data_IF_740597698671
#
_entry.id   IF_740597698671
#
_cell.length_a   1.000
_cell.length_b   1.000
_cell.length_c   1.000
_cell.angle_alpha   90.00
_cell.angle_beta   90.00
_cell.angle_gamma   90.00
#
_symmetry.space_group_name_H-M   'P 1'
#
loop_
_entity.id
_entity.type
_entity.pdbx_description
1 polymer ?
#
# COMPACT_ATOMS: atom_id res chain seq x y z
N UNK A 1 -18.91 31.46 31.38
CA UNK A 1 -19.46 30.31 30.66
C UNK A 1 -19.27 30.04 29.10
N UNK A 2 -18.98 31.10 28.14
CA UNK A 2 -18.87 31.06 26.84
C UNK A 2 -17.75 30.56 26.07
N UNK A 3 -16.82 30.29 27.04
CA UNK A 3 -15.41 29.63 26.76
C UNK A 3 -15.15 28.33 26.96
N UNK A 4 -16.02 27.85 27.86
CA UNK A 4 -15.90 26.70 28.59
C UNK A 4 -17.12 25.67 27.70
N UNK A 5 -17.85 26.45 27.23
CA UNK A 5 -18.88 25.83 26.16
C UNK A 5 -17.90 25.99 24.64
N UNK A 6 -17.02 26.84 24.88
CA UNK A 6 -16.40 26.43 23.19
C UNK A 6 -15.38 25.15 23.08
N UNK A 7 -14.80 24.93 24.54
CA UNK A 7 -14.18 23.73 24.73
C UNK A 7 -14.69 22.67 24.64
N UNK A 8 -15.92 22.58 24.91
CA UNK A 8 -16.87 21.48 24.95
C UNK A 8 -17.25 21.25 23.64
N UNK A 9 -17.86 22.50 23.07
CA UNK A 9 -18.31 22.25 21.65
C UNK A 9 -16.43 21.94 20.62
N UNK A 10 -15.26 22.27 20.99
CA UNK A 10 -14.65 21.71 20.18
C UNK A 10 -14.55 20.33 20.47
N UNK A 11 -14.01 19.47 21.09
CA UNK A 11 -14.23 18.51 21.74
C UNK A 11 -15.62 17.55 21.41
N UNK A 12 -16.59 18.07 20.88
CA UNK A 12 -18.06 16.93 20.20
C UNK A 12 -17.85 17.39 19.38
N UNK A 13 -17.40 18.20 18.36
CA UNK A 13 -17.29 18.82 17.14
C UNK A 13 -16.22 17.72 16.83
N UNK A 14 -15.11 17.33 17.52
CA UNK A 14 -14.23 16.21 17.49
C UNK A 14 -14.47 14.74 17.34
N UNK A 15 -15.49 14.68 18.06
CA UNK A 15 -15.66 13.48 18.50
C UNK A 15 -16.82 12.76 17.44
N UNK A 16 -17.83 14.16 16.69
CA UNK A 16 -18.43 13.90 15.75
C UNK A 16 -17.72 13.22 14.37
N UNK A 17 -16.36 14.53 13.93
CA UNK A 17 -15.83 14.67 12.76
C UNK A 17 -14.83 12.66 13.02
N UNK A 18 -14.49 12.36 14.04
CA UNK A 18 -13.79 11.32 14.45
C UNK A 18 -14.80 9.82 13.49
N UNK A 19 -16.06 10.18 13.81
CA UNK A 19 -17.26 8.98 13.87
C UNK A 19 -17.59 9.48 11.75
N UNK A 20 -16.68 10.49 11.26
CA UNK A 20 -17.39 10.82 9.75
C UNK A 20 -16.23 10.22 8.85
N UNK A 21 -16.77 9.02 7.80
CA UNK A 21 -16.32 8.63 6.88
C UNK A 21 -15.32 9.62 5.81
N UNK A 22 -16.14 10.47 5.71
CA UNK A 22 -15.12 11.50 4.86
C UNK A 22 -13.55 12.42 5.56
N UNK A 23 -13.69 11.97 7.29
CA UNK A 23 -12.43 12.76 7.60
C UNK A 23 -11.45 11.26 7.77
N UNK A 24 -12.08 10.06 7.83
CA UNK A 24 -11.19 9.36 7.72
C UNK A 24 -10.37 8.76 6.78
N UNK A 25 -10.86 9.27 5.07
CA UNK A 25 -10.49 9.51 3.51
C UNK A 25 -9.36 10.67 3.97
N UNK A 26 -9.37 11.29 4.65
CA UNK A 26 -8.39 12.37 4.91
C UNK A 26 -7.24 11.93 5.64
N UNK A 27 -7.10 11.60 6.55
CA UNK A 27 -6.21 11.03 7.66
C UNK A 27 -5.88 9.76 6.33
N UNK A 28 -6.02 9.30 5.12
CA UNK A 28 -5.20 8.46 4.61
C UNK A 28 -3.92 9.11 4.26
N UNK A 29 -4.08 10.63 4.16
CA UNK A 29 -2.22 10.93 3.77
C UNK A 29 -1.34 10.46 5.07
N UNK A 30 -1.86 10.63 7.09
CA UNK A 30 -1.15 10.74 7.48
C UNK A 30 -0.80 8.89 7.48
N UNK A 31 -1.75 8.27 7.16
CA UNK A 31 -1.18 6.57 7.20
C UNK A 31 -0.58 6.50 6.01
N UNK A 32 -0.72 6.71 5.18
CA UNK A 32 0.19 7.14 3.91
C UNK A 32 1.53 7.14 4.16
N UNK A 33 2.12 8.50 4.62
CA UNK A 33 3.42 8.64 5.48
C UNK A 33 3.77 7.66 6.36
N UNK A 34 2.80 7.40 7.31
CA UNK A 34 3.21 6.13 8.38
C UNK A 34 3.28 5.18 7.66
N UNK A 35 3.11 4.30 6.96
CA UNK A 35 3.33 3.15 6.21
C UNK A 35 4.50 3.80 5.25
N UNK A 36 4.83 4.39 4.72
CA UNK A 36 6.30 3.95 3.87
C UNK A 36 7.40 4.51 4.62
N UNK A 37 6.64 4.69 5.99
CA UNK A 37 8.12 4.99 6.69
C UNK A 37 8.47 4.04 7.92
N UNK A 38 7.09 3.29 7.83
CA UNK A 38 7.47 1.86 8.39
C UNK A 38 7.87 0.95 7.75
N UNK A 39 8.93 0.19 8.88
CA UNK A 39 9.52 -1.28 8.27
C UNK A 39 8.45 -2.68 8.14
N UNK A 40 8.45 -3.53 6.77
CA UNK A 40 7.60 -4.40 6.92
C UNK A 40 7.68 -5.32 8.26
N UNK A 41 6.40 -5.46 8.84
CA UNK A 41 6.77 -6.57 10.23
C UNK A 41 6.05 -8.03 9.39
N UNK A 42 6.99 -9.42 9.65
CA UNK A 42 6.69 -10.52 9.16
C UNK A 42 7.40 -11.70 8.96
N UNK A 43 7.70 -12.54 8.99
CA UNK A 43 8.34 -13.62 8.26
C UNK A 43 8.40 -13.61 7.14
N UNK A 44 9.81 -14.41 6.65
CA UNK A 44 9.82 -14.17 5.07
C UNK A 44 9.08 -15.25 4.37
N UNK A 45 8.23 -14.54 3.49
CA UNK A 45 7.18 -14.70 2.84
C UNK A 45 7.50 -15.08 1.40
N UNK A 46 6.34 -17.00 0.95
CA UNK A 46 7.00 -17.45 -0.65
C UNK A 46 6.42 -16.93 -1.65
N UNK A 47 7.11 -15.21 -1.71
CA UNK A 47 6.91 -14.92 -2.85
C UNK A 47 8.77 -14.70 -3.45
N UNK A 48 8.99 -14.93 -4.88
CA UNK A 48 10.09 -14.36 -5.66
C UNK A 48 9.83 -13.47 -6.61
N UNK A 49 10.21 -12.47 -6.14
CA UNK A 49 10.57 -11.54 -6.56
C UNK A 49 11.27 -11.47 -8.20
N UNK A 50 11.40 -11.34 -9.15
CA UNK A 50 12.47 -11.24 -10.56
C UNK A 50 12.83 -9.85 -11.67
N UNK A 51 13.78 -9.64 -11.20
CA UNK A 51 13.57 -8.10 -12.24
C UNK A 51 14.42 -8.63 -13.16
N UNK A 52 14.15 -8.24 -14.59
CA UNK A 52 14.50 -8.16 -15.92
C UNK A 52 14.46 -7.03 -16.43
N UNK A 53 15.52 -6.89 -17.17
CA UNK A 53 16.51 -5.61 -17.92
C UNK A 53 17.50 -4.90 -17.42
N UNK A 54 17.49 -3.99 -17.30
CA UNK A 54 19.14 -2.81 -16.87
C UNK A 54 18.61 -2.46 -15.24
N UNK A 55 19.52 -3.67 -14.54
CA UNK A 55 19.74 -3.27 -12.71
C UNK A 55 19.60 -2.35 -12.72
N UNK A 56 18.94 -1.68 -11.85
CA UNK A 56 19.82 -0.30 -10.70
C UNK A 56 20.93 -0.74 -10.43
N UNK A 57 21.55 0.45 -11.05
CA UNK A 57 23.12 0.56 -10.19
C UNK A 57 22.87 0.63 -8.42
N UNK A 58 22.81 -0.42 -7.81
CA UNK A 58 22.83 -0.59 -6.10
C UNK A 58 24.07 0.28 -6.01
N UNK A 59 23.30 1.58 -4.88
CA UNK A 59 24.51 2.39 -4.14
C UNK A 59 24.86 1.94 -3.30
N UNK A 60 25.93 1.00 -3.33
CA UNK A 60 27.15 0.75 -2.64
C UNK A 60 28.44 1.22 -3.06
N UNK A 61 28.86 2.54 -2.49
CA UNK A 61 29.95 3.00 -1.84
C UNK A 61 29.73 4.67 -2.29
N UNK A 62 29.84 5.79 -1.04
CA UNK A 62 30.24 7.05 -1.14
C UNK A 62 31.43 7.64 -1.30
N UNK A 63 31.89 7.48 -2.83
CA UNK A 63 33.20 7.88 -3.43
C UNK A 63 33.13 7.79 -4.85
N UNK A 64 32.32 8.31 -5.48
CA UNK A 64 33.25 7.93 -6.74
C UNK A 64 32.29 9.07 -8.11
N UNK A 65 32.74 10.04 -8.08
CA UNK A 65 32.34 11.33 -9.05
C UNK A 65 31.94 10.77 -9.95
N UNK A 66 31.08 11.14 -10.67
CA UNK A 66 30.32 10.91 -11.41
C UNK A 66 31.27 11.61 -13.00
N UNK A 67 31.17 11.09 -14.09
CA UNK A 67 31.38 12.10 -15.54
C UNK A 67 29.94 12.67 -15.61
N UNK A 68 30.04 13.83 -16.35
CA UNK A 68 28.74 14.67 -16.90
C UNK A 68 28.18 13.97 -17.77
N UNK A 69 26.79 14.53 -17.58
CA UNK A 69 25.53 13.70 -18.31
C UNK A 69 25.92 14.25 -20.09
N UNK A 70 26.04 13.11 -20.56
CA UNK A 70 25.34 13.51 -21.92
C UNK A 70 24.08 13.31 -22.48
N UNK A 71 23.45 14.21 -22.65
CA UNK A 71 22.11 14.33 -23.11
C UNK A 71 21.88 13.87 -24.22
N UNK A 72 21.41 12.59 -24.32
CA UNK A 72 20.46 11.58 -24.93
C UNK A 72 19.08 11.67 -24.95
N UNK A 73 18.50 12.01 -25.84
CA UNK A 73 16.70 12.49 -26.52
C UNK A 73 15.99 11.09 -25.14
N UNK A 74 15.26 11.68 -24.88
CA UNK A 74 13.89 11.04 -24.12
C UNK A 74 13.32 10.01 -25.29
N UNK A 75 13.70 8.89 -25.24
CA UNK A 75 13.31 7.60 -25.56
C UNK A 75 13.07 6.11 -24.87
N UNK A 76 11.36 5.82 -24.82
CA UNK A 76 11.87 4.36 -24.05
C UNK A 76 12.47 3.96 -22.82
N UNK A 77 12.15 3.95 -21.84
CA UNK A 77 12.89 3.07 -20.79
C UNK A 77 12.74 1.47 -21.89
N UNK A 78 13.84 1.07 -21.77
CA UNK A 78 14.43 -0.46 -22.75
C UNK A 78 12.76 -0.94 -22.30
N UNK A 79 12.75 -1.23 -23.68
CA UNK A 79 11.20 -2.51 -24.39
C UNK A 79 12.99 -4.06 -23.44
N UNK A 80 12.32 -4.77 -22.81
CA UNK A 80 12.79 -5.98 -22.74
C UNK A 80 12.29 -6.88 -23.76
N UNK A 81 13.58 -7.45 -24.14
CA UNK A 81 13.60 -8.47 -25.63
C UNK A 81 12.93 -9.92 -24.83
N UNK A 82 11.92 -10.30 -26.34
CA UNK A 82 11.36 -11.77 -25.54
C UNK A 82 12.37 -12.74 -25.54
N UNK A 83 13.57 -11.88 -26.15
CA UNK A 83 14.58 -13.41 -25.80
C UNK A 83 15.24 -13.42 -23.99
N UNK A 84 15.06 -12.43 -23.83
CA UNK A 84 15.41 -11.94 -21.79
C UNK A 84 14.36 -12.68 -21.33
N UNK A 85 12.85 -12.83 -21.50
CA UNK A 85 11.92 -13.64 -20.92
C UNK A 85 12.03 -14.92 -21.19
N UNK A 86 12.59 -15.71 -22.47
CA UNK A 86 12.56 -17.14 -22.75
C UNK A 86 13.80 -17.59 -22.14
N UNK A 87 14.97 -16.76 -21.38
CA UNK A 87 16.06 -16.88 -20.75
C UNK A 87 15.67 -17.30 -19.65
N UNK A 88 14.63 -16.21 -18.90
CA UNK A 88 13.99 -16.11 -17.84
C UNK A 88 13.25 -17.67 -17.37
N UNK A 89 12.22 -17.74 -18.37
CA UNK A 89 11.87 -19.40 -17.99
C UNK A 89 12.04 -20.33 -18.65
N UNK A 90 13.46 -20.35 -19.41
CA UNK A 90 14.11 -21.85 -18.83
C UNK A 90 15.31 -21.57 -17.62
N UNK A 91 15.78 -20.84 -17.09
CA UNK A 91 15.94 -20.65 -15.95
C UNK A 91 15.06 -20.95 -14.83
N UNK A 92 14.40 -20.12 -14.66
CA UNK A 92 13.19 -20.57 -13.37
C UNK A 92 12.39 -22.27 -13.36
N UNK A 93 12.33 -22.49 -14.58
CA UNK A 93 11.93 -24.26 -14.94
C UNK A 93 12.80 -25.43 -14.51
N UNK A 94 14.12 -24.94 -14.28
CA UNK A 94 14.94 -25.98 -13.39
C UNK A 94 14.65 -25.61 -11.86
N UNK A 95 13.35 -24.80 -11.70
CA UNK A 95 13.48 -24.64 -10.31
C UNK A 95 12.25 -25.22 -9.75
N UNK A 96 11.11 -26.13 -11.15
CA UNK A 96 9.70 -26.45 -10.87
C UNK A 96 9.05 -25.21 -10.11
N UNK A 97 8.73 -24.31 -10.99
CA UNK A 97 7.57 -23.71 -10.22
C UNK A 97 6.20 -23.69 -10.22
N UNK A 98 6.00 -23.60 -9.74
CA UNK A 98 4.05 -23.88 -9.93
C UNK A 98 3.47 -22.71 -10.61
N UNK A 99 3.85 -21.67 -9.99
CA UNK A 99 3.17 -20.08 -10.91
C UNK A 99 4.48 -19.21 -10.90
N UNK A 100 3.98 -18.75 -12.63
CA UNK A 100 4.26 -17.35 -12.34
C UNK A 100 3.77 -16.35 -12.95
N UNK A 101 4.17 -14.99 -12.71
CA UNK A 101 2.87 -14.07 -12.60
C UNK A 101 3.86 -12.68 -13.50
N UNK A 102 3.34 -12.55 -14.69
CA UNK A 102 3.96 -11.67 -15.14
C UNK A 102 3.51 -10.21 -15.28
N UNK A 103 4.38 -9.09 -14.39
CA UNK A 103 3.54 -7.83 -14.33
C UNK A 103 3.64 -6.89 -15.40
N UNK A 104 4.79 -7.11 -16.10
CA UNK A 104 4.92 -6.08 -17.50
C UNK A 104 3.69 -6.76 -18.75
N UNK A 105 3.16 -6.21 -19.20
CA UNK A 105 2.65 -5.87 -20.41
C UNK A 105 3.17 -6.35 -21.51
N UNK A 106 2.89 -7.63 -21.97
CA UNK A 106 3.88 -8.69 -22.86
C UNK A 106 3.52 -8.17 -23.87
N UNK A 107 3.62 -7.08 -24.87
CA UNK A 107 3.59 -6.81 -26.26
C UNK A 107 4.34 -6.54 -27.08
N UNK A 108 4.90 -7.46 -27.99
CA UNK A 108 6.25 -7.23 -29.03
C UNK A 108 5.94 -6.69 -30.17
N UNK A 109 6.88 -6.28 -31.14
CA UNK A 109 6.62 -5.66 -32.37
C UNK A 109 6.65 -7.44 -33.34
N UNK A 110 5.88 -6.69 -34.30
CA UNK A 110 6.12 -7.98 -35.10
C UNK A 110 7.46 -8.53 -35.88
N UNK A 111 8.81 -7.53 -35.65
CA UNK A 111 10.32 -7.94 -35.72
C UNK A 111 10.29 -8.68 -35.34
N UNK A 112 10.28 -8.94 -34.28
CA UNK A 112 10.90 -10.25 -32.81
C UNK A 112 9.80 -11.46 -33.09
N UNK A 113 9.42 -12.00 -34.11
CA UNK A 113 8.73 -12.59 -34.02
C UNK A 113 9.19 -13.95 -34.22
N UNK A 114 10.14 -14.21 -34.51
CA UNK A 114 11.23 -15.77 -34.69
C UNK A 114 12.00 -15.82 -32.65
N UNK A 115 11.75 -14.51 -32.10
CA UNK A 115 12.15 -14.81 -30.93
C UNK A 115 11.20 -14.86 -30.00
N UNK A 116 9.48 -14.19 -30.41
CA UNK A 116 8.97 -14.83 -29.13
C UNK A 116 8.61 -15.94 -29.30
N UNK A 117 8.80 -17.02 -30.63
CA UNK A 117 8.66 -18.13 -30.86
C UNK A 117 9.24 -19.00 -29.55
N UNK A 118 10.59 -19.05 -29.65
CA UNK A 118 11.52 -19.22 -28.45
C UNK A 118 10.95 -19.30 -27.03
N UNK A 119 10.20 -17.85 -27.13
CA UNK A 119 9.63 -17.37 -25.69
C UNK A 119 8.24 -18.20 -25.33
N UNK A 120 7.75 -18.53 -26.73
CA UNK A 120 6.51 -19.33 -26.35
C UNK A 120 6.90 -20.82 -25.91
N UNK A 121 7.63 -21.19 -26.50
CA UNK A 121 8.09 -22.34 -26.23
C UNK A 121 8.34 -23.28 -24.87
N UNK A 122 8.52 -21.84 -24.45
CA UNK A 122 9.41 -21.89 -23.05
C UNK A 122 8.45 -22.10 -21.62
N UNK A 123 7.34 -20.58 -22.52
CA UNK A 123 6.00 -20.41 -21.23
C UNK A 123 4.99 -21.44 -21.17
N UNK A 124 5.08 -22.76 -22.70
CA UNK A 124 4.08 -23.48 -22.22
C UNK A 124 4.50 -24.69 -21.21
N UNK A 125 6.28 -24.60 -20.96
CA UNK A 125 6.37 -25.57 -19.80
C UNK A 125 6.23 -25.27 -18.53
N UNK A 126 5.34 -23.67 -18.22
CA UNK A 126 5.14 -23.12 -17.16
C UNK A 126 3.73 -23.76 -16.55
N UNK A 127 3.81 -24.19 -15.58
CA UNK A 127 2.60 -25.07 -14.97
C UNK A 127 1.43 -23.91 -15.16
N UNK A 128 1.43 -23.03 -14.36
CA UNK A 128 0.65 -21.82 -14.20
C UNK A 128 1.26 -20.63 -14.62
N UNK A 129 0.77 -20.15 -15.28
CA UNK A 129 1.44 -18.63 -16.55
C UNK A 129 0.27 -17.29 -15.63
N UNK A 130 0.52 -16.40 -15.55
CA UNK A 130 -0.56 -15.36 -15.39
C UNK A 130 0.05 -13.89 -15.88
N UNK A 131 -0.39 -13.72 -17.05
CA UNK A 131 -0.10 -12.79 -18.06
C UNK A 131 -0.73 -11.12 -17.21
N UNK A 132 0.04 -9.71 -17.16
CA UNK A 132 -0.94 -9.03 -17.55
C UNK A 132 -1.41 -8.08 -18.17
N UNK A 133 -2.83 -7.79 -18.13
CA UNK A 133 -3.74 -7.14 -19.05
C UNK A 133 -4.63 -5.63 -18.54
N UNK A 134 -5.03 -4.57 -19.22
CA UNK A 134 -5.09 -3.05 -18.98
C UNK A 134 -6.65 -3.10 -19.31
N UNK A 135 -7.34 -2.74 -18.45
CA UNK A 135 -8.78 -2.43 -18.53
C UNK A 135 -8.98 -0.83 -19.10
N UNK A 136 -10.11 -0.88 -20.17
CA UNK A 136 -10.13 1.06 -20.26
C UNK A 136 -11.69 1.26 -20.04
N UNK A 137 -12.16 2.10 -19.90
CA UNK A 137 -13.85 2.33 -19.44
C UNK A 137 -14.32 3.39 -20.78
N UNK A 138 -13.27 3.30 -21.87
CA UNK A 138 -13.53 3.55 -23.14
C UNK A 138 -13.56 2.85 -24.34
N UNK A 139 -13.88 1.93 -24.21
CA UNK A 139 -13.56 0.77 -25.44
C UNK A 139 -13.72 1.08 -26.92
N UNK A 140 -13.00 0.37 -28.04
CA UNK A 140 -13.28 0.64 -28.92
C UNK A 140 -14.54 0.41 -28.96
N UNK A 141 -15.56 1.14 -29.73
CA UNK A 141 -16.89 0.43 -30.28
C UNK A 141 -17.37 -0.73 -31.41
N UNK A 142 -15.88 -0.86 -31.86
CA UNK A 142 -15.96 -1.65 -32.84
C UNK A 142 -14.63 -3.30 -32.89
N UNK A 143 -14.33 -3.24 -31.60
CA UNK A 143 -13.69 -4.25 -30.55
C UNK A 143 -14.95 -5.30 -30.13
N UNK A 144 -15.51 -6.51 -30.54
CA UNK A 144 -15.62 -7.39 -29.69
C UNK A 144 -15.65 -7.70 -28.23
N UNK A 145 -16.47 -8.01 -27.72
CA UNK A 145 -16.78 -7.59 -26.18
C UNK A 145 -16.25 -9.28 -25.60
N UNK A 146 -15.03 -8.84 -24.71
CA UNK A 146 -14.56 -10.05 -24.26
C UNK A 146 -15.08 -10.15 -23.10
N UNK A 147 -15.45 -11.18 -22.64
CA UNK A 147 -16.37 -12.09 -21.25
C UNK A 147 -15.08 -11.96 -20.38
N UNK A 148 -15.17 -11.88 -19.30
CA UNK A 148 -13.92 -11.91 -18.85
C UNK A 148 -14.87 -13.00 -17.12
N UNK A 149 -14.77 -13.83 -16.80
CA UNK A 149 -15.14 -14.44 -15.26
C UNK A 149 -14.78 -13.96 -14.15
N UNK A 150 -16.24 -13.25 -13.69
CA UNK A 150 -16.32 -12.87 -12.65
C UNK A 150 -16.73 -14.03 -11.36
N UNK A 151 -16.16 -13.09 -9.88
CA UNK A 151 -17.29 -13.84 -8.86
C UNK A 151 -18.61 -14.02 -8.60
N UNK A 152 -18.58 -15.22 -8.36
CA UNK A 152 -20.32 -15.89 -8.13
C UNK A 152 -20.52 -15.59 -6.93
N UNK A 153 -19.84 -14.85 -6.08
CA UNK A 153 -20.56 -14.78 -4.60
C UNK A 153 -20.48 -13.23 -4.27
N UNK A 154 -20.87 -12.65 -4.82
CA UNK A 154 -21.07 -11.14 -4.50
C UNK A 154 -21.79 -10.20 -3.85
N UNK A 155 -21.72 -10.10 -2.62
CA UNK A 155 -22.45 -9.02 -2.24
C UNK A 155 -21.77 -7.49 -1.69
N UNK A 156 -23.07 -6.80 -1.55
CA UNK A 156 -22.83 -5.46 -0.91
C UNK A 156 -23.01 -4.27 -2.18
N UNK A 157 -22.58 -2.89 -1.86
CA UNK A 157 -22.85 -1.86 -3.05
C UNK A 157 -21.65 -1.74 -4.06
N UNK A 158 -21.75 -2.07 -5.21
CA UNK A 158 -20.96 -2.27 -6.13
C UNK A 158 -20.90 -1.17 -6.94
N UNK A 159 -21.45 0.30 -6.74
CA UNK A 159 -21.48 1.44 -7.22
C UNK A 159 -20.32 2.45 -6.98
N UNK A 160 -19.18 1.87 -5.96
CA UNK A 160 -18.31 2.51 -5.55
C UNK A 160 -17.02 1.64 -6.07
N UNK A 161 -16.84 0.34 -6.18
CA UNK A 161 -15.72 0.03 -7.70
C UNK A 161 -15.30 0.75 -8.79
N UNK A 162 -14.03 0.70 -8.79
CA UNK A 162 -13.71 1.07 -10.51
C UNK A 162 -14.02 0.03 -11.41
N UNK A 163 -14.81 1.12 -12.23
CA UNK A 163 -15.82 0.62 -13.48
C UNK A 163 -14.68 0.20 -14.83
N UNK A 164 -14.92 -0.46 -15.05
CA UNK A 164 -14.39 -0.69 -16.88
C UNK A 164 -15.50 -1.34 -17.99
N UNK A 165 -15.11 -0.98 -19.20
CA UNK A 165 -16.31 -1.51 -20.22
C UNK A 165 -15.64 -2.12 -21.25
N UNK A 166 -14.36 -2.10 -21.68
CA UNK A 166 -13.37 -2.67 -21.96
C UNK A 166 -11.62 -3.23 -21.80
N UNK A 167 -11.52 -4.18 -22.81
CA UNK A 167 -9.65 -4.36 -22.32
C UNK A 167 -8.92 -3.45 -23.36
N UNK A 168 -8.11 -2.67 -22.79
CA UNK A 168 -6.88 -1.52 -23.51
C UNK A 168 -5.83 -2.55 -24.28
N UNK A 169 -5.60 -2.87 -22.99
CA UNK A 169 -4.25 -3.99 -23.98
C UNK A 169 -3.94 -5.05 -23.05
N UNK A 170 -3.92 -5.83 -24.08
CA UNK A 170 -3.55 -7.62 -23.33
C UNK A 170 -2.71 -8.38 -23.89
N UNK A 171 -2.05 -9.22 -23.76
CA UNK A 171 -0.86 -10.09 -24.38
C UNK A 171 -1.78 -10.71 -26.12
N UNK A 172 -0.68 -10.76 -26.71
CA UNK A 172 -1.51 -11.31 -28.17
C UNK A 172 -2.09 -13.36 -28.15
N UNK A 173 -3.04 -12.94 -28.83
CA UNK A 173 -3.95 -14.44 -28.68
C UNK A 173 -3.44 -15.74 -28.38
N UNK A 174 -1.60 -16.52 -29.03
CA UNK A 174 -1.01 -17.60 -29.02
C UNK A 174 -0.74 -17.39 -27.28
N UNK A 175 -0.41 -16.62 -26.52
CA UNK A 175 -0.41 -16.26 -25.53
C UNK A 175 -1.28 -16.49 -24.07
N UNK A 176 -2.40 -15.77 -24.58
CA UNK A 176 -3.94 -15.98 -23.78
C UNK A 176 -4.05 -17.30 -23.77
N UNK A 177 -4.36 -17.74 -24.69
CA UNK A 177 -4.50 -19.68 -24.67
C UNK A 177 -3.74 -20.48 -23.57
N UNK A 178 -2.54 -20.07 -23.51
CA UNK A 178 -1.65 -21.01 -22.70
C UNK A 178 -1.57 -19.91 -21.06
N UNK A 179 -2.22 -18.99 -21.04
CA UNK A 179 -2.33 -18.07 -19.64
C UNK A 179 -3.34 -17.67 -19.11
N UNK A 180 -3.62 -17.63 -17.69
CA UNK A 180 -4.68 -16.65 -17.13
C UNK A 180 -4.22 -14.95 -17.59
N UNK A 181 -5.46 -13.89 -17.39
CA UNK A 181 -4.63 -12.99 -17.41
C UNK A 181 -5.30 -12.15 -16.56
N UNK A 182 -4.58 -11.66 -15.80
CA UNK A 182 -4.25 -10.54 -14.42
C UNK A 182 -4.53 -9.24 -15.12
N UNK A 183 -5.43 -8.38 -14.15
CA UNK A 183 -5.42 -6.80 -14.31
C UNK A 183 -4.75 -5.87 -13.70
N UNK A 184 -3.96 -5.09 -14.44
CA UNK A 184 -3.16 -4.11 -13.24
C UNK A 184 -3.42 -2.98 -13.13
N UNK A 185 -4.65 -2.44 -13.24
CA UNK A 185 -5.33 -1.08 -13.02
C UNK A 185 -4.94 -0.59 -12.04
N UNK A 186 -3.87 0.46 -11.72
CA UNK A 186 -4.16 1.33 -10.38
C UNK A 186 -4.68 2.39 -10.08
N UNK A 187 -6.18 1.92 -9.18
CA UNK A 187 -6.58 3.04 -9.29
C UNK A 187 -6.29 4.69 -7.92
N UNK A 188 -5.63 5.45 -8.47
CA UNK A 188 -5.11 6.54 -7.70
C UNK A 188 -3.35 6.86 -7.93
N UNK A 189 -3.17 8.25 -7.31
CA UNK A 189 -1.99 8.00 -6.96
C UNK A 189 -1.43 7.83 -5.33
N UNK A 190 -1.91 6.71 -4.86
CA UNK A 190 -1.00 6.47 -3.65
C UNK A 190 -0.97 4.86 -4.18
N UNK A 191 1.08 5.04 -3.26
CA UNK A 191 1.14 3.35 -3.44
C UNK A 191 0.90 2.51 -2.37
N UNK A 192 -0.22 3.07 -1.55
CA UNK A 192 -0.36 2.11 -0.37
C UNK A 192 -1.47 1.92 -0.44
N UNK A 193 -2.73 2.22 -1.60
CA UNK A 193 -4.20 1.76 -2.18
C UNK A 193 -4.19 0.92 -3.17
N UNK A 194 -4.06 -0.32 -3.30
CA UNK A 194 -4.31 -1.11 -4.05
C UNK A 194 -5.17 -1.65 -4.79
N UNK A 195 -5.99 -1.48 -5.51
CA UNK A 195 -7.55 -2.32 -6.27
C UNK A 195 -7.52 -3.82 -6.30
N UNK A 196 -8.12 -4.48 -5.34
CA UNK A 196 -8.18 -6.02 -5.65
C UNK A 196 -9.34 -6.78 -6.17
N UNK A 197 -10.57 -5.72 -6.50
CA UNK A 197 -11.99 -5.80 -7.13
C UNK A 197 -11.81 -4.80 -8.27
N UNK A 198 -12.68 -5.35 -9.38
CA UNK A 198 -12.81 -4.24 -10.29
C UNK A 198 -13.95 -4.77 -10.93
N UNK A 199 -15.35 -3.85 -11.31
CA UNK A 199 -16.35 -3.65 -11.74
C UNK A 199 -15.94 -3.65 -13.31
N UNK A 200 -16.20 -5.32 -13.76
CA UNK A 200 -15.98 -5.05 -15.63
C UNK A 200 -17.54 -5.42 -15.95
N UNK A 201 -18.02 -4.46 -16.44
CA UNK A 201 -19.69 -4.38 -17.47
C UNK A 201 -20.82 -4.82 -16.14
N UNK A 202 -20.60 -4.97 -14.53
CA UNK A 202 -21.47 -5.32 -13.81
C UNK A 202 -20.78 -6.65 -12.93
N UNK A 203 -20.10 -7.68 -13.31
CA UNK A 203 -19.26 -8.59 -12.70
C UNK A 203 -18.15 -7.78 -12.46
N UNK A 204 -18.07 -8.41 -10.93
CA UNK A 204 -16.86 -8.02 -10.16
C UNK A 204 -16.18 -8.98 -10.43
N UNK A 205 -14.74 -8.51 -10.95
CA UNK A 205 -13.60 -9.51 -11.37
C UNK A 205 -12.09 -8.90 -10.67
N UNK A 206 -11.19 -10.09 -10.70
CA UNK A 206 -10.25 -9.90 -9.36
C UNK A 206 -9.01 -9.09 -10.27
N UNK A 207 -7.96 -8.10 -9.28
CA UNK A 207 -7.03 -7.49 -9.88
C UNK A 207 -5.60 -8.27 -9.97
N UNK A 208 -5.26 -8.18 -10.78
CA UNK A 208 -3.76 -8.94 -10.96
C UNK A 208 -3.39 -9.43 -9.89
N UNK A 209 -2.67 -8.57 -8.31
CA UNK A 209 -2.56 -9.03 -7.68
C UNK A 209 -3.76 -10.57 -6.63
N UNK A 210 -4.63 -10.45 -6.69
CA UNK A 210 -5.81 -11.14 -5.89
C UNK A 210 -5.87 -12.25 -6.54
N UNK A 211 -5.54 -11.59 -8.52
CA UNK A 211 -5.54 -13.22 -9.33
C UNK A 211 -4.26 -14.12 -8.86
N UNK A 212 -3.15 -13.78 -8.79
CA UNK A 212 -1.57 -14.44 -8.58
C UNK A 212 -1.66 -14.97 -7.34
N UNK A 213 -2.64 -14.30 -6.16
CA UNK A 213 -2.64 -14.84 -5.20
C UNK A 213 -3.76 -16.14 -5.18
N UNK A 214 -4.60 -16.11 -5.45
CA UNK A 214 -5.88 -17.05 -5.65
C UNK A 214 -5.21 -18.66 -6.49
N UNK A 215 -4.84 -18.21 -7.69
CA UNK A 215 -3.90 -19.15 -8.15
C UNK A 215 -2.61 -19.83 -7.42
N UNK A 216 -2.05 -19.19 -6.71
CA UNK A 216 -1.01 -19.99 -5.81
C UNK A 216 -1.47 -20.69 -4.79
N UNK A 217 -2.29 -20.38 -4.23
CA UNK A 217 -3.39 -20.50 -3.26
C UNK A 217 -4.26 -21.90 -3.54
N UNK A 218 -4.15 -22.06 -5.00
CA UNK A 218 -5.20 -22.67 -5.07
C UNK A 218 -6.80 -23.11 -5.19
N UNK A 219 -7.58 -21.35 -5.11
CA UNK A 219 -8.61 -20.77 -4.17
C UNK A 219 -9.09 -21.16 -6.08
N UNK A 220 -10.59 -21.21 -6.12
CA UNK A 220 -11.52 -21.42 -6.98
C UNK A 220 -12.21 -20.16 -7.10
N UNK A 221 -12.60 -19.25 -7.68
CA UNK A 221 -13.36 -18.00 -7.50
C UNK A 221 -14.61 -18.06 -7.25
N UNK A 222 -14.99 -19.58 -7.27
CA UNK A 222 -16.42 -19.66 -7.08
C UNK A 222 -16.75 -20.24 -5.37
N UNK A 223 -15.29 -20.44 -4.76
CA UNK A 223 -15.44 -20.55 -3.43
C UNK A 223 -15.13 -19.27 -2.72
N UNK A 224 -15.06 -18.48 -3.22
CA UNK A 224 -14.40 -16.49 -2.80
C UNK A 224 -16.10 -15.96 -2.82
N UNK A 225 -16.01 -15.85 -1.11
CA UNK A 225 -17.32 -14.70 -0.89
C UNK A 225 -17.26 -13.30 -0.91
N UNK A 226 -17.45 -12.22 -1.07
CA UNK A 226 -16.70 -10.94 -1.62
C UNK A 226 -18.14 -9.99 -0.83
N UNK A 227 -17.94 -9.60 0.05
CA UNK A 227 -18.94 -8.64 0.35
C UNK A 227 -18.14 -7.25 0.44
N UNK A 228 -18.47 -6.59 -0.27
CA UNK A 228 -17.59 -5.31 -0.73
C UNK A 228 -17.73 -4.17 0.43
N UNK A 229 -16.98 -3.17 0.48
CA UNK A 229 -16.89 -2.69 1.59
C UNK A 229 -16.18 -3.16 2.72
N UNK A 230 -16.24 -4.31 3.28
CA UNK A 230 -15.87 -5.16 4.54
C UNK A 230 -14.86 -5.76 4.34
N UNK A 231 -14.64 -7.04 3.88
CA UNK A 231 -14.07 -7.96 3.18
C UNK A 231 -13.71 -9.21 2.20
N UNK A 232 -12.92 -9.68 1.93
CA UNK A 232 -13.05 -11.32 0.95
C UNK A 232 -12.71 -12.54 1.41
N UNK A 233 -13.89 -13.11 1.81
CA UNK A 233 -13.54 -14.45 2.66
C UNK A 233 -13.36 -15.41 1.71
N UNK A 234 -12.19 -15.69 2.25
CA UNK A 234 -11.95 -17.01 1.50
C UNK A 234 -11.67 -18.73 1.91
N UNK A 235 -11.73 -19.72 1.40
CA UNK A 235 -12.10 -20.98 2.31
C UNK A 235 -10.75 -21.26 3.47
N UNK A 236 -11.34 -21.69 4.49
CA UNK A 236 -10.48 -21.68 5.66
C UNK A 236 -10.45 -20.50 6.85
N UNK A 237 -11.55 -19.77 6.51
CA UNK A 237 -11.91 -19.27 7.24
C UNK A 237 -11.04 -17.83 7.16
N UNK A 238 -10.00 -17.46 6.24
CA UNK A 238 -9.35 -16.29 6.13
C UNK A 238 -9.90 -15.49 5.82
N UNK A 239 -9.71 -14.19 5.98
CA UNK A 239 -9.97 -12.64 5.73
C UNK A 239 -9.61 -11.90 5.40
N UNK A 240 -9.73 -11.09 3.78
CA UNK A 240 -8.88 -10.03 3.56
C UNK A 240 -10.01 -8.80 3.35
N UNK A 241 -9.42 -7.60 4.45
CA UNK A 241 -10.25 -6.75 4.49
C UNK A 241 -10.39 -6.12 3.18
N UNK A 242 -11.28 -4.95 2.78
CA UNK A 242 -11.60 -4.33 1.39
C UNK A 242 -12.26 -3.29 1.69
N UNK A 243 -11.93 -2.02 1.23
CA UNK A 243 -12.51 -0.76 1.01
C UNK A 243 -13.77 -0.84 0.54
N UNK A 244 -14.68 0.03 0.77
CA UNK A 244 -15.91 0.38 -0.44
C UNK A 244 -15.36 0.66 -1.63
N UNK A 245 -14.17 1.03 -1.98
CA UNK A 245 -13.59 0.79 -3.72
C UNK A 245 -13.12 -0.44 -3.91
N UNK A 246 -13.05 -1.47 -3.15
CA UNK A 246 -11.84 -2.83 -3.34
C UNK A 246 -10.77 -2.62 -3.11
N UNK A 247 -10.44 -1.65 -2.93
CA UNK A 247 -9.42 -1.92 -2.68
C UNK A 247 -8.31 -2.59 -1.44
N UNK A 248 -7.03 -2.56 -0.80
CA UNK A 248 -6.62 -2.69 -0.16
C UNK A 248 -5.32 -1.78 0.44
N UNK A 249 -5.34 -1.51 1.67
CA UNK A 249 -4.34 -0.71 2.40
C UNK A 249 -3.13 -1.75 2.39
N UNK A 250 -1.97 -1.98 1.94
CA UNK A 250 -0.92 -2.35 1.80
C UNK A 250 0.60 -1.21 2.30
N UNK A 251 0.97 -2.24 3.22
CA UNK A 251 2.69 -1.14 3.11
C UNK A 251 3.77 -1.76 2.31
N UNK A 252 4.09 -0.40 1.62
CA UNK A 252 4.70 -0.36 0.48
C UNK A 252 6.11 -1.51 0.58
N UNK A 253 6.47 -1.04 1.98
CA UNK A 253 7.90 -1.92 2.02
C UNK A 253 7.23 -3.30 2.41
N UNK A 254 6.37 -4.18 2.44
CA UNK A 254 5.97 -5.45 2.28
C UNK A 254 6.76 -6.33 0.99
N UNK A 255 7.13 -5.68 0.23
CA UNK A 255 7.63 -6.62 -1.00
C UNK A 255 8.94 -6.90 -0.64
N UNK A 256 9.53 -6.37 0.69
CA UNK A 256 10.87 -6.72 1.39
C UNK A 256 10.77 -8.15 1.94
N UNK A 257 9.85 -8.48 2.13
CA UNK A 257 9.20 -9.81 2.71
C UNK A 257 9.65 -10.94 2.09
N UNK A 258 9.64 -10.95 0.41
CA UNK A 258 9.99 -11.78 -0.84
C UNK A 258 11.71 -11.52 -0.78
N UNK A 259 11.88 -13.40 -1.67
CA UNK A 259 12.98 -12.70 -2.35
C UNK A 259 12.80 -11.56 -3.45
N UNK A 260 14.58 -11.44 -3.93
CA UNK A 260 15.00 -10.63 -4.78
C UNK A 260 15.95 -11.04 -5.58
N UNK A 261 15.75 -11.18 -7.01
CA UNK A 261 16.95 -11.68 -8.03
C UNK A 261 16.77 -11.17 -8.97
N UNK A 262 18.14 -10.19 -9.53
CA UNK A 262 17.84 -10.00 -11.16
C UNK A 262 17.95 -11.24 -11.99
N UNK A 263 17.50 -11.07 -12.92
CA UNK A 263 17.66 -12.06 -14.25
C UNK A 263 19.45 -12.88 -14.05
N UNK A 264 20.19 -12.02 -14.10
CA UNK A 264 22.00 -12.33 -13.94
C UNK A 264 22.05 -13.23 -13.03
N UNK A 265 21.65 -12.83 -11.94
CA UNK A 265 21.76 -13.89 -10.19
C UNK A 265 21.15 -14.73 -10.44
N UNK A 266 19.77 -15.04 -11.28
CA UNK A 266 18.70 -16.47 -11.63
C UNK A 266 20.18 -17.28 -12.52
N UNK A 267 20.35 -16.50 -13.57
CA UNK A 267 21.18 -17.75 -14.63
C UNK A 267 22.02 -18.07 -13.71
N UNK A 268 22.82 -17.24 -13.09
CA UNK A 268 23.92 -17.41 -12.38
C UNK A 268 23.53 -19.04 -11.26
N UNK A 269 22.60 -18.62 -10.52
CA UNK A 269 22.22 -19.52 -9.55
C UNK A 269 22.07 -21.02 -10.71
N UNK A 270 20.84 -20.78 -11.48
CA UNK A 270 20.13 -22.25 -12.47
C UNK A 270 21.76 -22.91 -13.09
N UNK A 271 22.93 -21.89 -12.50
CA UNK A 271 24.28 -22.98 -13.12
C UNK A 271 25.07 -23.14 -12.03
N UNK A 272 24.83 -22.83 -10.56
CA UNK A 272 25.35 -23.32 -9.41
C UNK A 272 24.29 -24.20 -8.89
N UNK A 273 23.99 -25.23 -9.57
CA UNK A 273 23.14 -26.63 -9.12
C UNK A 273 23.65 -27.14 -7.86
N UNK A 274 24.52 -27.37 -7.20
CA UNK A 274 24.80 -28.08 -5.86
C UNK A 274 24.83 -27.40 -4.87
N UNK A 275 25.35 -25.95 -5.02
CA UNK A 275 25.03 -25.02 -3.89
C UNK A 275 24.30 -23.64 -3.66
N UNK A 276 23.47 -23.89 -4.78
CA UNK A 276 22.23 -22.78 -4.99
C UNK A 276 21.04 -22.72 -3.32
N UNK A 277 20.78 -21.76 -2.79
CA UNK A 277 20.29 -21.62 -1.88
C UNK A 277 18.50 -21.52 -2.28
N UNK A 278 18.66 -21.66 -3.45
CA UNK A 278 16.92 -22.09 -4.17
C UNK A 278 16.91 -23.57 -4.35
N UNK A 279 16.61 -24.43 -3.38
CA UNK A 279 16.55 -25.96 -3.54
C UNK A 279 14.96 -26.40 -4.50
N UNK A 280 14.31 -25.39 -4.14
CA UNK A 280 12.81 -26.12 -4.66
C UNK A 280 12.25 -24.64 -4.73
N UNK A 281 11.96 -23.91 -6.05
CA UNK A 281 10.57 -22.84 -5.95
C UNK A 281 8.93 -23.61 -5.99
N UNK A 282 8.57 -24.88 -5.81
CA UNK A 282 7.53 -25.57 -5.77
C UNK A 282 6.06 -24.47 -5.02
N UNK A 283 6.75 -23.72 -4.10
CA UNK A 283 5.58 -23.77 -3.22
C UNK A 283 5.47 -21.79 -2.90
N UNK A 284 6.45 -21.42 -4.02
CA UNK A 284 6.96 -19.99 -3.88
C UNK A 284 5.86 -19.52 -5.19
N UNK A 285 5.17 -18.43 -5.38
CA UNK A 285 4.79 -17.02 -5.84
C UNK A 285 5.86 -16.65 -6.98
N UNK A 286 5.95 -16.72 -7.65
CA UNK A 286 7.24 -16.03 -9.13
C UNK A 286 6.83 -14.88 -9.03
N UNK A 287 7.35 -13.70 -9.29
CA UNK A 287 6.35 -12.12 -9.73
C UNK A 287 7.74 -11.97 -10.76
N UNK A 288 7.78 -11.50 -12.04
CA UNK A 288 8.42 -11.33 -12.68
C UNK A 288 8.17 -9.76 -12.89
N UNK A 289 8.97 -8.93 -13.17
CA UNK A 289 9.06 -7.35 -13.15
C UNK A 289 10.18 -6.99 -13.99
N UNK A 290 9.91 -5.61 -14.60
CA UNK A 290 10.93 -4.91 -15.30
C UNK A 290 11.17 -3.56 -14.64
N UNK A 291 12.13 -3.03 -14.20
CA UNK A 291 12.45 -1.88 -13.55
C UNK A 291 12.21 -0.88 -14.24
N UNK A 292 11.18 -0.32 -14.18
CA UNK A 292 10.72 1.07 -14.96
C UNK A 292 11.39 2.51 -14.63
N UNK A 293 11.35 2.43 -13.44
CA UNK A 293 12.57 3.91 -12.94
C UNK A 293 12.82 3.41 -11.37
N UNK A 294 14.52 2.90 -10.94
CA UNK A 294 15.07 3.72 -9.74
C UNK A 294 14.18 4.05 -8.76
N UNK A 295 13.39 5.41 -8.81
CA UNK A 295 13.31 6.05 -7.99
C UNK A 295 11.43 6.34 -8.53
N UNK A 296 11.18 4.93 -9.04
CA UNK A 296 8.92 4.72 -9.16
C UNK A 296 9.14 4.45 -7.73
N UNK A 297 7.50 4.10 -6.99
CA UNK A 297 7.02 4.05 -5.97
C UNK A 297 7.63 2.59 -6.19
N UNK A 298 7.42 2.52 -4.11
CA UNK A 298 7.56 1.49 -4.19
C UNK A 298 6.37 -0.07 -4.66
N UNK A 299 7.36 -1.01 -4.95
CA UNK A 299 6.69 -2.18 -5.56
C UNK A 299 4.89 -2.44 -5.46
N UNK A 300 4.61 -1.68 -5.69
CA UNK A 300 2.91 -2.10 -5.21
C UNK A 300 1.95 -3.68 -5.36
N UNK A 301 2.18 -4.22 -6.54
CA UNK A 301 1.93 -5.72 -6.74
C UNK A 301 2.81 -6.48 -5.61
N UNK A 302 4.16 -6.46 -5.95
CA UNK A 302 4.98 -7.38 -4.86
C UNK A 302 4.28 -7.30 -3.26
N UNK A 303 4.21 -5.97 -2.37
CA UNK A 303 4.01 -5.61 -1.57
C UNK A 303 2.45 -6.45 -1.05
N UNK A 304 1.79 -6.05 -2.18
CA UNK A 304 0.03 -6.63 -2.20
C UNK A 304 0.34 -7.86 -1.65
N UNK A 305 0.73 -8.92 -3.00
CA UNK A 305 1.04 -10.03 -3.12
C UNK A 305 1.61 -10.43 -1.42
N UNK A 306 3.10 -9.87 -1.30
CA UNK A 306 3.33 -10.03 0.19
C UNK A 306 2.54 -10.00 1.25
N UNK A 307 1.34 -9.01 1.26
CA UNK A 307 0.53 -8.43 1.94
C UNK A 307 -0.19 -9.84 2.53
N UNK A 308 -0.76 -10.44 0.86
CA UNK A 308 -1.70 -11.06 0.80
C UNK A 308 -1.55 -12.63 1.18
N UNK A 309 -0.34 -12.53 1.50
CA UNK A 309 0.55 -14.08 1.77
C UNK A 309 0.92 -14.37 3.49
N UNK A 310 1.04 -13.23 3.94
CA UNK A 310 1.48 -13.02 5.21
C UNK A 310 0.19 -12.99 6.34
N UNK A 311 -0.82 -12.52 5.60
CA UNK A 311 -2.41 -12.36 6.53
C UNK A 311 -2.07 -11.00 7.39
N UNK A 312 -0.98 -10.37 7.01
CA UNK A 312 -1.06 -8.66 7.89
C UNK A 312 -1.40 -7.43 7.78
N UNK A 313 -2.89 -7.51 7.93
CA UNK A 313 -3.43 -6.36 7.22
C UNK A 313 -3.28 -5.07 7.92
N UNK A 314 -3.60 -4.00 7.52
CA UNK A 314 -3.26 -2.46 8.37
C UNK A 314 -4.87 -2.69 8.50
N UNK A 315 -5.47 -2.29 10.23
CA UNK A 315 -6.85 -2.41 10.57
C UNK A 315 -6.75 -1.11 11.18
N UNK A 316 -7.61 -0.08 11.23
CA UNK A 316 -7.95 0.83 11.49
C UNK A 316 -8.72 0.22 13.13
N UNK A 317 -7.96 1.48 14.28
CA UNK A 317 -7.75 0.90 15.45
C UNK A 317 -9.57 1.06 16.11
N UNK A 318 -10.15 0.75 16.54
CA UNK A 318 -11.68 1.01 16.97
C UNK A 318 -11.84 2.44 17.70
N UNK A 319 -13.03 2.45 17.34
CA UNK A 319 -13.40 4.30 17.59
C UNK A 319 -14.00 4.48 18.98
N UNK A 320 -13.52 3.12 20.11
CA UNK A 320 -13.52 3.72 21.38
C UNK A 320 -11.90 3.99 21.24
N UNK A 321 -10.99 3.69 21.06
CA UNK A 321 -9.90 4.36 20.97
C UNK A 321 -9.49 5.99 20.64
N UNK A 322 -10.32 6.10 19.85
CA UNK A 322 -9.91 7.68 19.38
C UNK A 322 -11.61 8.81 20.60
N UNK A 323 -12.20 8.30 21.02
CA UNK A 323 -12.49 8.84 22.68
C UNK A 323 -12.10 9.06 23.56
N UNK A 324 -11.19 8.03 23.90
CA UNK A 324 -10.02 7.58 24.52
C UNK A 324 -9.09 9.16 24.75
N UNK A 325 -8.45 9.03 23.54
CA UNK A 325 -7.91 10.17 23.24
C UNK A 325 -7.82 11.23 22.69
N UNK A 326 -9.26 11.24 22.82
CA UNK A 326 -9.72 12.67 22.50
C UNK A 326 -9.93 13.33 23.87
N UNK A 327 -10.49 12.19 24.79
CA UNK A 327 -10.95 12.74 26.56
C UNK A 327 -9.18 13.30 27.00
N UNK A 328 -8.21 12.37 26.66
CA UNK A 328 -7.10 12.42 27.65
C UNK A 328 -6.52 13.79 26.80
N UNK A 329 -6.30 13.94 25.55
CA UNK A 329 -5.91 15.82 25.18
C UNK A 329 -6.72 16.80 25.89
N UNK A 330 -8.34 16.37 25.99
CA UNK A 330 -9.44 17.80 26.85
C UNK A 330 -8.55 17.86 28.21
N UNK A 331 -8.51 16.42 29.02
CA UNK A 331 -7.59 16.80 30.45
C UNK A 331 -6.16 17.22 30.24
N UNK A 332 -5.51 17.13 29.54
CA UNK A 332 -4.00 17.57 29.36
C UNK A 332 -4.29 19.24 29.09
N UNK A 333 -5.08 19.06 28.03
CA UNK A 333 -5.24 20.80 27.38
C UNK A 333 -6.12 21.81 28.80
N UNK A 334 -6.82 21.05 29.76
CA UNK A 334 -7.57 21.89 30.91
C UNK A 334 -6.18 22.00 31.94
N UNK A 335 -5.59 21.32 32.20
CA UNK A 335 -4.27 21.41 33.06
C UNK A 335 -3.04 22.32 32.28
N UNK A 336 -2.71 22.49 30.72
CA UNK A 336 -1.95 23.45 30.15
C UNK A 336 -2.30 25.02 30.22
N UNK A 337 -3.93 25.32 30.77
CA UNK A 337 -4.34 26.83 30.67
C UNK A 337 -3.73 27.28 32.16
N UNK A 338 -2.69 26.62 32.70
CA UNK A 338 -2.13 27.33 33.89
C UNK A 338 -0.74 27.49 33.53
N UNK A 339 -0.30 27.07 32.75
CA UNK A 339 1.04 26.81 32.14
C UNK A 339 1.50 28.50 31.17
N UNK A 340 2.85 28.14 31.46
CA UNK A 340 3.71 29.58 30.33
C UNK A 340 3.11 29.34 28.75
N UNK A 341 3.51 30.02 28.54
CA UNK A 341 2.88 29.90 26.68
C UNK A 341 4.49 29.30 25.90
N UNK A 342 5.54 29.61 26.22
CA UNK A 342 6.77 28.55 26.12
C UNK A 342 6.10 26.89 26.34
N UNK A 343 6.17 26.90 27.64
CA UNK A 343 5.89 25.42 28.00
C UNK A 343 4.85 25.14 27.28
N UNK A 344 3.72 25.76 27.04
CA UNK A 344 2.75 24.98 26.31
C UNK A 344 2.83 24.63 25.03
N UNK A 345 3.69 25.65 23.97
CA UNK A 345 3.89 25.43 22.37
C UNK A 345 5.16 24.36 22.49
N UNK A 346 5.91 24.28 23.75
CA UNK A 346 7.25 22.79 23.74
C UNK A 346 6.19 21.72 24.38
N UNK A 347 5.40 21.66 25.19
CA UNK A 347 4.32 20.53 25.71
C UNK A 347 3.66 20.29 23.84
N UNK A 348 3.45 21.02 23.14
CA UNK A 348 2.40 20.58 22.10
C UNK A 348 3.28 19.69 21.43
N UNK A 349 4.12 20.11 21.07
CA UNK A 349 5.92 19.71 19.90
C UNK A 349 5.93 18.45 20.60
N UNK A 350 6.03 18.17 21.83
CA UNK A 350 6.65 16.78 22.41
C UNK A 350 5.79 15.96 22.39
N UNK A 351 3.79 16.85 22.64
CA UNK A 351 3.17 15.66 21.96
C UNK A 351 2.67 15.15 21.27
N UNK A 352 3.15 16.17 20.22
CA UNK A 352 2.69 15.38 18.70
C UNK A 352 3.72 14.35 18.45
N UNK A 353 5.20 14.64 18.71
CA UNK A 353 6.02 13.57 18.61
C UNK A 353 5.90 12.29 19.45
N UNK A 354 5.48 12.59 20.47
CA UNK A 354 5.83 11.33 21.65
C UNK A 354 4.17 10.47 20.42
N UNK A 355 2.92 10.90 20.00
CA UNK A 355 2.13 10.64 19.45
C UNK A 355 2.09 9.80 17.90
N UNK A 356 3.21 10.73 17.10
CA UNK A 356 3.79 10.15 15.75
C UNK A 356 4.54 8.92 16.62
N UNK A 357 5.62 8.73 17.42
CA UNK A 357 6.07 7.73 17.84
C UNK A 357 5.47 6.07 18.50
N UNK A 358 4.28 6.86 19.06
CA UNK A 358 3.46 5.70 19.61
C UNK A 358 2.48 4.93 18.33
N UNK A 359 2.10 6.05 17.23
CA UNK A 359 2.01 5.21 16.21
C UNK A 359 2.15 4.56 15.29
N UNK A 360 3.82 4.67 15.03
CA UNK A 360 4.85 4.21 14.93
C UNK A 360 4.87 2.78 15.15
N UNK A 361 5.05 2.60 16.65
CA UNK A 361 5.27 1.35 17.67
C UNK A 361 3.67 0.62 17.33
N UNK A 362 2.78 1.03 17.34
CA UNK A 362 1.19 0.01 16.93
C UNK A 362 1.40 -0.57 15.42
N UNK A 363 1.94 0.55 15.14
CA UNK A 363 1.35 0.09 13.10
C UNK A 363 2.52 -0.74 13.08
N UNK A 364 4.44 -0.74 13.69
CA UNK A 364 4.84 -1.47 13.33
C UNK A 364 4.43 -2.69 14.21
N UNK A 365 4.39 -3.03 15.19
CA UNK A 365 4.01 -4.06 16.00
C UNK A 365 2.90 -5.40 15.44
N UNK A 366 1.73 -4.35 15.48
CA UNK A 366 0.35 -4.92 15.24
C UNK A 366 -0.56 -4.55 13.97
N UNK A 367 -0.03 -3.74 13.07
CA UNK A 367 -0.67 -3.33 11.75
C UNK A 367 -1.94 -2.66 12.12
N UNK A 368 -1.91 -2.02 13.39
CA UNK A 368 -2.32 -1.05 13.65
C UNK A 368 -2.80 0.44 13.22
N UNK A 369 -3.44 0.86 12.47
CA UNK A 369 -3.37 1.99 12.35
C UNK A 369 -4.17 3.03 13.59
N UNK A 370 -3.36 4.57 13.47
CA UNK A 370 -4.07 5.05 14.49
C UNK A 370 -4.47 6.57 14.20
N UNK A 371 -5.90 7.34 13.85
CA UNK A 371 -5.97 8.93 12.85
C UNK A 371 -4.91 9.83 13.51
N UNK A 372 -4.35 10.11 12.44
CA UNK A 372 -3.45 11.46 13.00
C UNK A 372 -4.73 12.90 13.07
N UNK A 373 -5.35 13.08 11.99
CA UNK A 373 -5.74 14.46 11.50
C UNK A 373 -6.65 14.82 13.05
N UNK A 374 -7.61 14.45 13.07
CA UNK A 374 -8.54 14.56 14.53
C UNK A 374 -8.08 14.70 15.65
N UNK A 375 -6.96 14.20 16.57
CA UNK A 375 -6.63 13.80 17.90
C UNK A 375 -5.46 15.24 17.77
N UNK A 376 -4.40 15.21 16.52
CA UNK A 376 -3.47 16.28 16.13
C UNK A 376 -4.16 18.10 16.21
N UNK A 377 -5.51 18.11 15.55
CA UNK A 377 -6.15 18.85 15.17
C UNK A 377 -7.22 19.14 16.74
N UNK A 378 -7.56 18.56 17.34
CA UNK A 378 -8.15 19.04 18.20
C UNK A 378 -7.10 19.61 19.81
N UNK A 379 -5.63 18.93 19.20
CA UNK A 379 -4.58 18.66 20.53
C UNK A 379 -4.24 20.25 20.03
N UNK A 380 -4.15 21.00 19.15
CA UNK A 380 -4.01 22.30 18.33
C UNK A 380 -4.43 23.20 18.66
N UNK A 381 -6.30 22.98 18.11
CA UNK A 381 -7.19 23.52 18.34
C UNK A 381 -7.05 24.08 19.98
N UNK A 382 -6.98 23.00 20.28
CA UNK A 382 -6.90 23.71 22.42
C UNK A 382 -6.25 23.92 22.64
N UNK A 383 -4.51 24.30 22.24
CA UNK A 383 -3.66 24.55 22.62
C UNK A 383 -3.49 26.21 22.13
N UNK A 384 -3.90 26.89 20.98
CA UNK A 384 -4.35 27.93 20.32
C UNK A 384 -5.78 28.51 21.51
N UNK A 385 -6.72 27.71 21.80
CA UNK A 385 -7.27 28.60 22.78
C UNK A 385 -6.72 28.96 24.00
N UNK A 386 -5.66 27.74 24.70
CA UNK A 386 -5.16 27.77 25.83
C UNK A 386 -3.97 29.30 25.62
N UNK A 387 -3.56 29.20 24.56
CA UNK A 387 -2.58 30.46 24.23
C UNK A 387 -3.14 31.83 24.12
N UNK A 388 -4.35 31.97 23.51
CA UNK A 388 -5.22 33.10 23.38
C UNK A 388 -6.08 33.68 25.14
N UNK A 389 -6.06 32.20 26.27
CA UNK A 389 -6.59 32.78 27.54
C UNK A 389 -5.51 33.85 27.75
N UNK A 390 -6.18 35.10 28.27
CA UNK A 390 -5.32 35.96 29.23
C UNK A 390 -5.34 35.14 30.68
N UNK A 391 -4.12 35.26 31.08
CA UNK A 391 -3.61 35.21 32.73
C UNK A 391 -4.69 36.16 33.58
N UNK A 392 -5.17 35.32 34.13
CA UNK A 392 -5.64 36.26 35.55
C UNK A 392 -4.13 36.79 36.24
N UNK A 393 -4.06 38.33 36.43
CA UNK A 393 -2.53 38.66 36.74
C UNK A 393 -3.34 37.87 38.16
N UNK A 394 -2.20 37.25 38.89
CA UNK A 394 -2.73 37.04 40.17
C UNK A 394 -2.25 38.88 40.60
N UNK A 395 -3.40 38.95 41.87
CA UNK A 395 -3.65 39.98 41.93
C UNK A 395 -2.92 39.98 43.08
N UNK A 396 -1.37 40.48 43.32
CA UNK A 396 -0.68 40.74 43.91
C UNK A 396 -1.34 40.73 45.66
N UNK A 397 -1.57 39.95 46.74
CA UNK A 397 -1.86 39.92 47.79
C UNK A 397 -1.27 41.60 48.09
N UNK A 398 -2.35 42.92 47.75
CA UNK A 398 -1.78 43.84 48.84
C UNK A 398 -1.49 43.76 50.10
N UNK A 399 -0.21 43.43 50.72
CA UNK A 399 0.47 43.71 51.81
C UNK A 399 -0.53 44.93 52.60
N UNK A 400 -1.59 44.97 53.29
CA UNK A 400 -2.11 46.26 54.02
C UNK A 400 -0.89 46.74 55.05
N UNK A 401 -0.11 47.32 54.69
CA UNK A 401 0.90 48.19 55.55
C UNK A 401 0.75 49.21 56.30
N UNK A 402 0.06 48.58 57.66
CA UNK A 402 -0.99 49.16 58.65
C UNK A 402 0.39 50.51 59.02
N UNK A 403 -0.74 51.50 58.80
CA UNK A 403 0.40 52.88 59.39
C UNK A 403 0.88 52.78 60.89
N UNK A 404 1.94 52.92 61.53
CA UNK A 404 2.98 52.65 62.54
C UNK A 404 2.20 54.24 63.41
N UNK A 405 1.69 53.80 65.13
CA UNK A 405 0.94 54.68 65.74
C UNK A 405 2.18 55.87 66.05
N UNK A 406 1.54 57.41 66.43
CA UNK A 406 2.24 58.01 66.67
C UNK A 406 2.60 58.31 68.14
N UNK A 407 3.99 58.37 68.23
CA UNK A 407 4.63 58.58 69.65
C UNK A 407 4.27 59.60 70.18
N UNK A 408 4.29 59.69 71.52
CA UNK A 408 4.11 60.60 72.30
C UNK A 408 5.27 61.96 72.67
#
# INVERSE_FOLDING_TARGET
>A
MQRLLLAIVIVLTALLLARDPYVEKADGFFLDWLLRNTPASGEHVPLTVVEIGAAPIVETQPNQTAPPASTAPRGNASAVSPLEFALFFQAILDFRPTIVAVEPLLKWRGRDRDQEQVFLDQAMRVPKLLLSAELTSTPDPDAPPTEIPGFVHVSGRRGDLPTYTGVQRQPDEDLRLISSLGYINLSGNSPTRVPLLFNYRGEVIPAFALQAFLSWARIAMSEVQIQIGSHIALPGGRRIPIDWDGSLTVNPNASKLGRRFSLNELLLLAQQRQNSPLQSLHDELILVRTPTNPLASPDVFAATIATLQSNHFARRVSVVFDCAVILLIAVLGSRGVRASRVDLLLGLIAFTAAYCLIAFLIISRYAIWVPGLVPLATAWLLGILAFAWPRQKHRAEATDIAPSPPAP
#
